data_IF_277090562381
#
_entry.id   IF_277090562381
#
_cell.length_a   1.000
_cell.length_b   1.000
_cell.length_c   1.000
_cell.angle_alpha   90.00
_cell.angle_beta   90.00
_cell.angle_gamma   90.00
#
_symmetry.space_group_name_H-M   'P 1'
#
loop_
_entity.id
_entity.type
_entity.pdbx_description
1 polymer ?
#
# COMPACT_ATOMS: atom_id res chain seq x y z
N UNK A 1 -20.06 -51.22 28.38
CA UNK A 1 -20.91 -49.97 29.38
C UNK A 1 -20.91 -48.63 28.57
N UNK A 2 -21.64 -48.29 28.42
CA UNK A 2 -22.63 -47.42 28.71
C UNK A 2 -22.16 -46.10 28.80
N UNK A 3 -22.59 -44.80 28.33
CA UNK A 3 -24.03 -44.12 27.85
C UNK A 3 -23.52 -42.87 26.96
N UNK A 4 -24.22 -43.01 26.26
CA UNK A 4 -24.51 -41.75 25.09
C UNK A 4 -25.14 -40.55 25.81
N UNK A 5 -25.29 -39.32 25.93
CA UNK A 5 -26.64 -38.41 26.40
C UNK A 5 -26.85 -37.39 25.36
N UNK A 6 -28.30 -37.69 25.34
CA UNK A 6 -28.70 -36.80 23.42
C UNK A 6 -29.77 -35.86 24.38
N UNK A 7 -30.37 -34.91 24.54
CA UNK A 7 -30.72 -33.77 25.25
C UNK A 7 -31.43 -33.46 23.57
N UNK A 8 -32.82 -33.93 23.47
CA UNK A 8 -33.90 -33.68 22.94
C UNK A 8 -34.94 -32.53 23.96
N UNK A 9 -34.85 -31.48 23.42
CA UNK A 9 -36.06 -29.85 24.40
C UNK A 9 -36.48 -29.99 23.27
N UNK A 10 -38.22 -30.43 23.69
CA UNK A 10 -39.13 -30.61 22.86
C UNK A 10 -39.42 -28.93 22.53
N UNK A 11 -40.74 -28.46 21.20
CA UNK A 11 -41.40 -27.66 20.88
C UNK A 11 -42.70 -27.31 22.10
N UNK A 12 -42.88 -26.13 22.52
CA UNK A 12 -44.29 -25.73 23.06
C UNK A 12 -44.95 -24.22 21.93
N UNK A 13 -45.93 -25.01 21.05
CA UNK A 13 -46.83 -23.95 20.39
C UNK A 13 -47.75 -24.03 21.50
N UNK A 14 -48.02 -22.40 21.66
CA UNK A 14 -49.10 -22.08 22.00
C UNK A 14 -50.19 -21.09 20.90
N UNK A 15 -50.95 -21.42 20.71
CA UNK A 15 -51.92 -20.89 19.47
C UNK A 15 -52.96 -19.84 20.08
N UNK A 16 -52.78 -18.56 19.89
CA UNK A 16 -54.79 -18.02 19.98
C UNK A 16 -54.85 -17.60 20.83
N UNK A 17 -55.08 -16.12 21.17
CA UNK A 17 -56.60 -15.19 22.12
C UNK A 17 -56.68 -14.27 21.02
N UNK A 18 -57.88 -14.42 20.15
CA UNK A 18 -58.71 -13.45 20.03
C UNK A 18 -58.34 -11.98 19.63
N UNK A 19 -58.81 -11.54 18.40
CA UNK A 19 -59.43 -9.97 17.60
C UNK A 19 -59.84 -9.14 18.96
N UNK A 20 -59.54 -8.37 18.93
CA UNK A 20 -59.98 -6.86 19.03
C UNK A 20 -59.70 -6.16 17.82
N UNK A 21 -60.70 -5.89 17.13
CA UNK A 21 -60.76 -4.98 16.24
C UNK A 21 -60.86 -3.65 16.45
N UNK A 22 -59.64 -2.80 17.12
CA UNK A 22 -59.71 -1.77 17.18
C UNK A 22 -59.87 -1.09 15.42
N UNK A 23 -60.85 -0.71 15.18
CA UNK A 23 -61.21 0.74 13.95
C UNK A 23 -61.34 1.91 14.92
N UNK A 24 -59.60 2.35 14.05
CA UNK A 24 -59.41 3.57 14.64
C UNK A 24 -58.29 4.09 14.39
N UNK A 25 -57.73 5.05 13.34
CA UNK A 25 -56.69 6.01 12.62
C UNK A 25 -56.31 5.22 11.90
N UNK A 26 -56.46 5.43 10.37
CA UNK A 26 -55.84 5.00 9.36
C UNK A 26 -54.45 6.03 9.60
N UNK A 27 -53.26 5.80 9.81
CA UNK A 27 -52.23 6.98 10.11
C UNK A 27 -52.15 7.55 8.91
N UNK A 28 -52.32 9.40 8.68
CA UNK A 28 -52.20 10.01 7.26
C UNK A 28 -50.92 9.35 6.87
N UNK A 29 -50.73 8.86 5.50
CA UNK A 29 -49.41 8.33 4.84
C UNK A 29 -48.83 9.49 4.73
N UNK A 30 -47.43 9.64 4.74
CA UNK A 30 -46.67 10.83 5.33
C UNK A 30 -46.26 11.57 4.07
N UNK A 31 -47.05 12.59 3.58
CA UNK A 31 -46.90 12.84 2.11
C UNK A 31 -45.67 13.35 2.97
N UNK A 32 -44.39 12.42 1.95
CA UNK A 32 -43.18 13.15 1.68
C UNK A 32 -43.05 13.89 0.68
N UNK A 33 -43.02 15.61 0.92
CA UNK A 33 -42.81 16.45 -0.17
C UNK A 33 -40.96 16.36 -0.33
N UNK A 34 -40.85 15.44 -1.69
CA UNK A 34 -39.90 15.61 -2.27
C UNK A 34 -39.28 16.66 -2.80
N UNK A 35 -38.58 17.51 -2.21
CA UNK A 35 -37.73 18.90 -2.57
C UNK A 35 -36.48 17.57 -3.53
N UNK A 36 -36.87 18.40 -5.07
CA UNK A 36 -35.81 18.23 -6.04
C UNK A 36 -35.23 19.65 -6.53
N UNK A 37 -34.13 19.30 -6.03
CA UNK A 37 -32.55 20.22 -6.26
C UNK A 37 -32.48 20.31 -7.83
N UNK A 38 -32.95 21.09 -8.58
CA UNK A 38 -32.56 21.82 -10.08
C UNK A 38 -30.58 21.69 -9.86
N UNK A 39 -30.15 20.36 -10.07
CA UNK A 39 -29.09 20.19 -10.86
C UNK A 39 -28.21 20.66 -9.07
N UNK A 40 -26.61 20.28 -9.55
CA UNK A 40 -25.61 20.95 -8.84
C UNK A 40 -24.34 20.10 -9.15
N UNK A 41 -23.38 21.13 -8.44
CA UNK A 41 -21.81 20.59 -8.79
C UNK A 41 -21.06 20.21 -7.64
N UNK A 42 -20.42 19.06 -7.53
CA UNK A 42 -19.49 18.14 -6.17
C UNK A 42 -18.39 18.76 -6.43
N UNK A 43 -17.46 18.76 -5.93
CA UNK A 43 -15.86 18.71 -6.12
C UNK A 43 -15.39 18.25 -5.34
N UNK A 44 -14.60 17.18 -5.48
CA UNK A 44 -13.48 16.55 -4.69
C UNK A 44 -12.06 16.47 -5.06
N UNK A 45 -11.10 16.60 -3.65
CA UNK A 45 -9.97 16.25 -3.99
C UNK A 45 -9.73 14.38 -4.81
N UNK A 46 -9.08 14.60 -5.73
CA UNK A 46 -8.73 13.43 -5.88
C UNK A 46 -7.88 13.48 -6.46
N UNK A 47 -6.60 12.99 -5.41
CA UNK A 47 -5.27 12.70 -5.41
C UNK A 47 -4.46 11.87 -4.52
N UNK A 48 -5.08 10.16 -5.16
CA UNK A 48 -4.50 9.13 -4.21
C UNK A 48 -2.91 9.59 -4.42
N UNK A 49 -2.63 9.05 -3.27
CA UNK A 49 -1.26 9.21 -2.22
C UNK A 49 -0.43 7.61 -2.08
N UNK A 50 0.45 7.27 -2.49
CA UNK A 50 1.20 6.62 -2.46
C UNK A 50 2.77 6.72 -1.79
N UNK A 51 3.24 5.78 -0.45
CA UNK A 51 5.00 5.87 -0.19
C UNK A 51 5.47 4.52 -0.19
N UNK A 52 6.26 4.47 -0.72
CA UNK A 52 6.63 2.99 -1.41
C UNK A 52 8.64 2.67 -0.66
N UNK A 53 8.93 1.93 -0.15
CA UNK A 53 10.04 1.71 0.84
C UNK A 53 10.24 -0.03 0.27
N UNK A 54 11.11 0.36 0.15
CA UNK A 54 12.06 -0.91 -0.69
C UNK A 54 13.43 -1.00 0.52
N UNK A 55 13.16 -1.88 1.38
CA UNK A 55 13.88 -2.90 2.28
C UNK A 55 14.91 -3.76 1.85
N UNK A 56 16.10 -3.35 1.61
CA UNK A 56 16.95 -3.91 0.78
C UNK A 56 18.48 -4.85 1.56
N UNK A 57 18.44 -5.79 1.11
CA UNK A 57 19.32 -6.43 1.98
C UNK A 57 20.55 -6.51 0.91
N UNK A 58 21.94 -5.74 1.64
CA UNK A 58 22.96 -5.73 1.05
C UNK A 58 24.24 -6.52 1.34
N UNK A 59 23.94 -7.36 1.97
CA UNK A 59 25.02 -8.35 1.75
C UNK A 59 25.28 -8.82 0.85
N UNK A 60 26.83 -9.65 1.01
CA UNK A 60 27.69 -10.35 -0.41
C UNK A 60 26.48 -11.52 -1.24
N UNK A 61 25.90 -11.86 -0.52
CA UNK A 61 25.32 -13.08 -0.60
C UNK A 61 24.23 -12.41 -2.06
N UNK A 62 23.67 -11.59 -1.41
CA UNK A 62 22.37 -10.32 -2.23
C UNK A 62 23.32 -10.30 -3.66
N UNK A 63 24.19 -9.97 -4.12
CA UNK A 63 24.77 -9.30 -5.10
C UNK A 63 24.04 -9.88 -6.28
N UNK A 64 23.90 -11.03 -7.13
CA UNK A 64 22.93 -11.45 -7.61
C UNK A 64 21.71 -11.31 -8.03
N UNK A 65 21.05 -11.12 -6.54
CA UNK A 65 19.40 -11.04 -6.43
C UNK A 65 19.36 -9.51 -6.39
N UNK A 66 20.19 -8.60 -6.22
CA UNK A 66 20.00 -7.29 -6.31
C UNK A 66 19.82 -6.83 -8.10
N UNK A 67 20.87 -7.57 -8.63
CA UNK A 67 20.73 -7.32 -10.04
C UNK A 67 19.88 -7.68 -10.80
N UNK A 68 19.38 -8.96 -10.43
CA UNK A 68 18.18 -9.25 -11.17
C UNK A 68 17.09 -9.09 -10.72
N UNK A 69 16.71 -8.53 -9.37
CA UNK A 69 15.42 -7.13 -9.21
C UNK A 69 15.44 -6.07 -9.93
N UNK A 70 16.98 -5.67 -9.96
CA UNK A 70 16.73 -3.85 -10.65
C UNK A 70 16.55 -4.36 -12.22
N UNK A 71 16.87 -5.31 -12.50
CA UNK A 71 16.65 -5.34 -14.03
C UNK A 71 15.40 -5.90 -14.15
N UNK A 72 14.34 -6.30 -13.29
CA UNK A 72 12.82 -6.59 -13.30
C UNK A 72 12.36 -5.14 -12.75
N UNK A 73 12.38 -4.06 -12.40
CA UNK A 73 11.98 -3.35 -11.49
C UNK A 73 10.80 -2.76 -12.77
N UNK A 74 11.42 -2.62 -13.81
CA UNK A 74 10.94 -2.25 -15.12
C UNK A 74 9.45 -2.39 -15.16
N UNK A 75 8.81 -3.87 -15.37
CA UNK A 75 8.33 -3.80 -15.62
C UNK A 75 6.80 -3.77 -14.03
N UNK A 76 7.84 -3.69 -12.70
CA UNK A 76 6.63 -2.97 -11.85
C UNK A 76 6.31 -1.84 -12.29
N UNK A 77 7.33 -0.70 -12.50
CA UNK A 77 7.43 0.74 -12.47
C UNK A 77 6.29 0.91 -14.11
N UNK A 78 5.82 0.16 -15.43
CA UNK A 78 5.26 0.19 -16.48
C UNK A 78 3.60 -0.41 -15.70
N UNK A 79 3.71 -1.23 -15.23
CA UNK A 79 2.47 -1.57 -14.37
C UNK A 79 1.79 -0.82 -13.43
N UNK A 80 2.86 0.04 -12.48
CA UNK A 80 2.26 0.91 -10.87
C UNK A 80 1.92 2.30 -11.93
N UNK A 81 2.67 2.67 -12.86
CA UNK A 81 3.26 4.53 -12.95
C UNK A 81 2.25 4.50 -14.30
N UNK A 82 1.45 3.93 -14.86
CA UNK A 82 0.71 3.90 -16.29
C UNK A 82 -0.55 4.87 -16.14
N UNK A 83 -0.19 5.98 -16.16
CA UNK A 83 -1.01 6.73 -16.71
C UNK A 83 -2.23 6.88 -15.04
N UNK A 84 -1.89 7.84 -14.59
CA UNK A 84 -3.10 7.81 -13.09
C UNK A 84 -2.54 9.50 -12.46
N UNK A 85 -3.30 9.56 -11.62
CA UNK A 85 -3.02 10.77 -11.03
C UNK A 85 -2.73 10.31 -9.41
N UNK A 86 -1.92 9.55 -9.26
CA UNK A 86 -0.96 8.79 -8.61
C UNK A 86 0.09 9.03 -7.94
N UNK A 87 0.04 10.65 -6.93
CA UNK A 87 1.06 10.42 -5.92
C UNK A 87 2.02 10.03 -5.25
N UNK A 88 3.61 9.49 -5.73
CA UNK A 88 3.82 9.14 -5.34
C UNK A 88 5.44 9.56 -4.70
N UNK A 89 6.27 8.87 -3.38
CA UNK A 89 7.47 8.86 -3.18
C UNK A 89 7.91 7.51 -3.40
N UNK A 90 9.32 7.13 -3.76
CA UNK A 90 9.67 6.08 -3.68
C UNK A 90 11.42 6.17 -2.82
N UNK A 91 11.35 5.45 -1.49
CA UNK A 91 12.80 5.43 -1.27
C UNK A 91 13.34 4.12 -1.14
N UNK A 92 15.07 3.72 -1.17
CA UNK A 92 15.06 2.59 -0.61
C UNK A 92 15.90 2.82 0.29
N UNK A 93 16.13 2.02 1.63
CA UNK A 93 17.29 1.58 2.47
C UNK A 93 17.86 0.41 3.02
N UNK A 94 18.88 -0.11 3.49
CA UNK A 94 19.11 -1.19 3.83
C UNK A 94 18.85 -2.29 4.79
N UNK A 95 18.73 -3.28 4.67
CA UNK A 95 19.04 -3.89 6.36
C UNK A 95 20.12 -3.30 7.50
N UNK A 96 19.61 -3.67 8.36
CA UNK A 96 20.72 -3.13 9.39
C UNK A 96 21.16 -3.98 10.37
N UNK A 97 21.96 -3.60 11.25
CA UNK A 97 22.98 -4.83 11.62
C UNK A 97 23.16 -3.83 13.04
N UNK A 98 22.45 -4.32 13.97
CA UNK A 98 22.77 -3.40 15.18
C UNK A 98 23.39 -3.77 16.26
N UNK A 99 23.94 -5.40 15.90
CA UNK A 99 24.81 -6.07 16.87
C UNK A 99 26.47 -5.43 16.36
N UNK A 100 26.73 -4.91 14.95
CA UNK A 100 28.07 -4.60 14.23
C UNK A 100 27.99 -3.30 14.22
N UNK A 101 26.86 -2.31 13.95
CA UNK A 101 26.59 -0.72 14.29
C UNK A 101 26.32 -0.47 15.83
N UNK A 102 25.67 -0.58 16.38
CA UNK A 102 25.95 0.47 17.51
C UNK A 102 27.02 0.63 18.32
N UNK A 103 28.00 -0.45 17.69
CA UNK A 103 29.69 -0.43 18.50
C UNK A 103 30.76 0.81 17.95
N UNK A 104 30.43 1.79 18.34
CA UNK A 104 31.51 3.00 18.04
C UNK A 104 33.08 2.45 17.68
N UNK A 105 33.25 1.18 18.32
CA UNK A 105 34.96 0.94 18.07
C UNK A 105 34.73 0.16 16.53
N UNK A 106 33.85 -0.49 15.96
CA UNK A 106 33.65 -1.02 14.43
C UNK A 106 33.46 -0.30 13.54
N UNK A 107 32.83 1.63 14.08
CA UNK A 107 32.95 2.07 12.92
C UNK A 107 34.42 2.67 12.42
N UNK A 108 35.63 2.80 13.25
CA UNK A 108 36.76 3.56 13.33
C UNK A 108 37.67 2.01 12.86
N UNK A 109 37.25 1.10 12.64
CA UNK A 109 37.97 -0.20 12.67
C UNK A 109 38.33 -0.68 11.44
N UNK A 110 37.15 -0.53 10.45
CA UNK A 110 37.34 -1.68 9.67
C UNK A 110 37.27 -1.22 7.80
N UNK A 111 37.26 0.49 7.74
CA UNK A 111 37.36 0.72 6.96
C UNK A 111 38.25 2.17 6.37
N UNK A 112 38.60 2.89 7.35
CA UNK A 112 39.55 4.19 6.99
C UNK A 112 38.04 5.34 6.16
N UNK A 113 36.42 4.52 6.41
CA UNK A 113 36.09 5.82 5.20
C UNK A 113 34.93 5.54 6.44
N UNK A 114 34.01 6.34 6.43
CA UNK A 114 32.96 6.76 7.26
C UNK A 114 31.68 6.11 6.57
N UNK A 115 32.05 5.11 5.26
CA UNK A 115 30.66 4.46 4.94
C UNK A 115 29.58 3.84 5.43
N UNK A 116 29.37 3.51 6.75
CA UNK A 116 28.50 3.33 7.32
C UNK A 116 27.03 4.19 7.46
N UNK A 117 26.09 3.20 6.92
CA UNK A 117 24.89 3.58 6.93
C UNK A 117 24.14 4.03 8.06
N UNK A 118 23.23 5.03 8.49
CA UNK A 118 22.80 4.88 9.65
C UNK A 118 21.56 4.02 9.66
N UNK A 119 20.91 4.04 10.57
CA UNK A 119 19.75 3.20 10.89
C UNK A 119 18.46 3.93 9.68
N UNK A 120 17.74 3.87 9.36
CA UNK A 120 16.63 3.89 8.61
C UNK A 120 17.06 4.92 7.86
N UNK A 121 18.30 4.83 7.43
CA UNK A 121 18.74 6.67 6.57
C UNK A 121 18.81 5.95 4.91
N UNK A 122 18.08 6.58 4.37
CA UNK A 122 17.64 6.52 3.14
C UNK A 122 18.70 6.55 2.36
N UNK A 123 18.97 5.72 1.21
CA UNK A 123 20.45 6.20 0.11
C UNK A 123 19.76 6.76 -1.20
N UNK A 124 20.46 7.61 -1.12
CA UNK A 124 20.64 8.67 -2.34
C UNK A 124 19.98 7.93 -3.75
N UNK A 125 19.49 8.81 -4.19
CA UNK A 125 18.90 8.51 -5.61
C UNK A 125 20.09 8.50 -6.29
N UNK A 126 19.89 7.49 -7.58
CA UNK A 126 21.25 7.77 -8.56
C UNK A 126 20.37 7.63 -9.91
N UNK A 127 21.63 8.18 -10.87
CA UNK A 127 21.11 8.27 -11.75
C UNK A 127 22.24 7.21 -13.18
N UNK A 128 23.20 7.05 -12.41
CA UNK A 128 24.05 5.86 -12.83
C UNK A 128 24.56 4.93 -11.63
N UNK A 129 25.56 4.07 -11.98
CA UNK A 129 26.54 3.24 -10.58
C UNK A 129 27.13 4.30 -10.13
N UNK A 130 27.41 5.67 -10.96
CA UNK A 130 28.62 6.48 -10.43
C UNK A 130 28.01 7.82 -10.02
N UNK A 131 26.97 7.93 -10.39
CA UNK A 131 26.28 9.21 -10.67
C UNK A 131 25.45 9.33 -9.45
N UNK A 132 25.29 10.37 -8.40
CA UNK A 132 24.12 10.49 -7.74
C UNK A 132 23.31 11.97 -8.09
N UNK A 133 21.92 11.90 -7.64
CA UNK A 133 21.57 12.68 -7.38
C UNK A 133 21.89 13.72 -6.18
N UNK A 134 21.99 15.08 -6.47
CA UNK A 134 22.82 15.62 -5.14
C UNK A 134 21.29 15.69 -4.41
N UNK A 135 21.37 15.57 -2.87
CA UNK A 135 20.86 16.12 -1.71
C UNK A 135 19.04 15.27 -2.35
N UNK A 136 19.26 14.52 -3.28
CA UNK A 136 17.83 13.74 -3.13
C UNK A 136 17.65 12.26 -2.66
N UNK A 137 16.75 11.51 -1.66
CA UNK A 137 16.70 10.28 -1.14
C UNK A 137 15.47 9.44 -1.38
N UNK A 138 14.36 10.15 -2.32
CA UNK A 138 13.28 9.30 -2.78
C UNK A 138 13.14 9.86 -4.31
N UNK A 139 12.59 8.93 -4.66
CA UNK A 139 12.16 9.23 -5.69
C UNK A 139 10.59 9.69 -6.37
N UNK A 140 10.03 10.31 -6.92
CA UNK A 140 8.58 11.37 -6.96
C UNK A 140 7.96 10.63 -8.34
N UNK A 141 6.81 10.39 -7.98
CA UNK A 141 5.82 10.25 -9.47
C UNK A 141 6.43 11.19 -10.61
N UNK A 142 6.93 12.46 -10.60
CA UNK A 142 7.11 13.46 -11.22
C UNK A 142 8.05 13.64 -12.05
N UNK A 143 9.32 12.82 -11.55
CA UNK A 143 10.42 12.57 -12.23
C UNK A 143 10.65 12.28 -13.20
N UNK A 144 11.43 12.40 -14.05
CA UNK A 144 11.97 11.81 -15.70
C UNK A 144 12.27 10.63 -15.23
N UNK A 145 12.25 9.70 -16.28
CA UNK A 145 12.81 8.59 -16.15
C UNK A 145 13.53 7.57 -14.82
N UNK A 146 12.01 7.48 -14.06
CA UNK A 146 11.72 6.92 -13.43
C UNK A 146 12.36 5.21 -12.94
N UNK A 147 12.36 4.81 -13.98
CA UNK A 147 12.72 3.66 -14.54
C UNK A 147 14.52 3.24 -14.04
N UNK A 148 15.24 4.38 -14.72
CA UNK A 148 16.43 4.55 -14.30
C UNK A 148 16.82 4.93 -13.15
N UNK A 149 15.85 5.94 -12.50
CA UNK A 149 16.68 5.96 -11.04
C UNK A 149 16.27 4.76 -10.14
N UNK A 150 15.27 4.19 -10.24
CA UNK A 150 14.44 3.34 -9.65
C UNK A 150 15.30 2.32 -9.68
N UNK A 151 15.69 1.69 -10.85
CA UNK A 151 16.97 0.47 -11.23
C UNK A 151 18.07 0.52 -10.33
N UNK A 152 18.70 2.00 -10.86
CA UNK A 152 20.23 2.50 -10.41
C UNK A 152 20.09 2.59 -8.82
N UNK A 153 18.97 3.54 -7.91
CA UNK A 153 18.79 3.35 -6.38
C UNK A 153 19.00 2.03 -6.32
N UNK A 154 17.99 0.77 -6.69
CA UNK A 154 17.87 -0.62 -5.75
C UNK A 154 19.19 -0.63 -5.55
N UNK A 155 20.41 -0.80 -6.42
CA UNK A 155 21.59 -0.99 -7.03
C UNK A 155 22.63 -0.26 -5.70
N UNK A 156 22.16 -0.43 -4.22
CA UNK A 156 22.42 -0.23 -3.47
C UNK A 156 24.74 -0.50 -3.24
N UNK A 157 24.63 -1.42 -3.66
CA UNK A 157 26.03 -2.08 -3.86
C UNK A 157 25.59 -3.29 -2.72
N UNK A 158 26.45 -3.95 -2.40
CA UNK A 158 26.95 -5.04 -1.65
C UNK A 158 28.26 -4.67 -0.69
N UNK A 159 28.18 -5.11 0.51
CA UNK A 159 29.12 -5.01 1.21
C UNK A 159 29.66 -6.69 1.91
N UNK A 160 30.81 -6.99 1.83
CA UNK A 160 31.17 -7.49 2.56
C UNK A 160 31.69 -7.86 3.78
N UNK A 161 31.27 -9.17 4.56
CA UNK A 161 31.57 -8.70 6.20
C UNK A 161 33.19 -8.07 6.40
N UNK A 162 34.07 -8.13 5.86
CA UNK A 162 34.97 -7.41 6.24
C UNK A 162 35.28 -5.88 5.66
N UNK A 163 34.39 -5.37 4.42
CA UNK A 163 34.22 -3.60 4.40
C UNK A 163 32.88 -3.61 5.42
N UNK A 164 32.50 -4.17 6.35
CA UNK A 164 31.39 -3.98 6.91
C UNK A 164 29.86 -4.29 6.96
N UNK A 165 29.73 -4.98 5.81
CA UNK A 165 28.36 -5.60 5.79
C UNK A 165 27.79 -6.43 6.79
N UNK A 166 26.13 -6.29 6.76
CA UNK A 166 25.40 -6.69 7.92
C UNK A 166 25.91 -8.70 8.02
N UNK A 167 25.74 -8.49 9.17
CA UNK A 167 26.83 -9.78 9.88
C UNK A 167 25.02 -10.47 10.69
N UNK A 168 24.12 -10.07 10.67
CA UNK A 168 22.98 -9.47 11.00
C UNK A 168 21.73 -9.25 10.65
N UNK A 169 21.06 -9.62 9.86
CA UNK A 169 19.92 -9.30 8.89
C UNK A 169 18.99 -8.38 10.06
N UNK A 170 19.11 -6.94 10.43
CA UNK A 170 17.38 -6.55 10.67
C UNK A 170 16.96 -5.98 9.53
N UNK A 171 15.79 -6.30 8.97
CA UNK A 171 15.39 -5.73 7.77
C UNK A 171 14.21 -4.80 8.76
N UNK A 172 13.54 -5.17 9.60
CA UNK A 172 12.74 -4.39 10.60
C UNK A 172 12.87 -3.50 11.23
N UNK A 173 14.19 -3.38 11.63
CA UNK A 173 14.55 -1.93 12.43
C UNK A 173 15.16 -1.03 11.57
N UNK A 174 15.53 -1.13 10.74
CA UNK A 174 15.37 0.42 9.69
C UNK A 174 13.92 0.76 9.81
N UNK A 175 12.49 0.27 9.71
CA UNK A 175 10.99 0.55 9.58
C UNK A 175 11.30 0.92 10.94
N UNK A 176 10.95 0.47 11.87
CA UNK A 176 10.83 0.54 13.42
C UNK A 176 11.36 2.26 13.46
N UNK A 177 12.68 2.14 12.96
CA UNK A 177 13.64 3.58 13.45
C UNK A 177 12.66 4.82 12.59
N UNK A 178 12.39 4.68 11.07
CA UNK A 178 11.72 5.60 10.52
C UNK A 178 10.32 5.89 10.95
N UNK A 179 9.59 4.88 11.71
CA UNK A 179 8.26 4.56 12.20
C UNK A 179 8.38 5.46 13.79
N UNK A 180 9.58 5.10 14.12
CA UNK A 180 9.48 6.03 15.60
C UNK A 180 9.24 4.93 16.58
N UNK A 181 9.22 3.78 16.35
CA UNK A 181 8.63 2.27 17.75
C UNK A 181 10.32 2.05 17.89
N UNK A 182 11.16 2.43 17.63
CA UNK A 182 12.62 2.08 18.39
C UNK A 182 13.23 3.35 18.64
N UNK A 183 13.83 3.31 20.52
CA UNK A 183 14.30 3.91 21.16
C UNK A 183 15.37 4.69 20.43
N UNK A 184 15.60 4.08 19.69
CA UNK A 184 16.69 4.35 18.18
C UNK A 184 15.87 5.14 17.32
N UNK A 185 16.62 7.14 17.82
CA UNK A 185 16.36 8.06 16.68
C UNK A 185 17.41 7.75 15.38
N UNK A 186 16.68 8.38 14.40
CA UNK A 186 17.63 8.80 13.17
C UNK A 186 18.47 9.95 13.81
N UNK A 187 19.66 10.21 13.08
CA UNK A 187 20.40 11.65 13.08
C UNK A 187 19.23 13.11 12.73
N UNK A 188 19.39 13.83 13.41
CA UNK A 188 18.43 14.95 12.96
C UNK A 188 18.73 15.92 11.67
N UNK A 189 19.93 15.40 11.21
CA UNK A 189 20.04 16.10 9.64
C UNK A 189 19.06 14.93 8.81
N UNK A 190 18.79 13.61 8.95
CA UNK A 190 18.41 12.83 8.74
C UNK A 190 16.97 12.81 8.44
N UNK A 191 16.57 12.99 9.57
CA UNK A 191 15.44 13.60 9.89
C UNK A 191 14.63 14.67 9.46
N UNK A 192 15.54 16.05 9.24
CA UNK A 192 15.02 17.05 8.35
C UNK A 192 14.98 16.58 6.83
N UNK A 193 15.68 15.83 6.18
CA UNK A 193 15.46 15.22 4.45
C UNK A 193 14.70 14.25 4.46
N UNK A 194 13.86 13.42 5.75
CA UNK A 194 13.13 12.34 5.52
C UNK A 194 11.61 12.56 6.01
N UNK A 195 11.69 14.32 6.68
CA UNK A 195 10.77 14.72 7.82
C UNK A 195 9.09 14.01 7.35
N UNK A 196 9.05 14.64 5.77
CA UNK A 196 7.72 14.06 5.43
C UNK A 196 7.47 12.89 4.42
N UNK A 197 8.47 11.84 4.53
CA UNK A 197 8.35 10.62 3.92
C UNK A 197 7.68 9.99 4.62
N UNK A 198 6.79 9.02 4.49
CA UNK A 198 5.81 8.04 5.41
C UNK A 198 4.77 8.85 6.77
N UNK A 199 4.84 9.94 6.74
CA UNK A 199 3.96 10.93 7.60
C UNK A 199 2.80 11.48 7.28
N UNK A 200 2.36 11.18 5.89
CA UNK A 200 1.07 11.40 5.65
C UNK A 200 -0.30 10.32 5.84
N UNK A 201 -1.29 10.79 6.83
CA UNK A 201 -2.01 9.89 7.65
C UNK A 201 -3.58 9.28 6.29
N UNK A 202 -3.20 10.24 5.08
CA UNK A 202 -3.85 9.67 3.52
C UNK A 202 -3.03 9.01 2.81
N UNK A 203 -2.08 8.69 2.79
CA UNK A 203 -0.78 7.66 1.83
C UNK A 203 -1.17 6.58 2.37
N UNK A 204 -1.24 5.69 1.14
CA UNK A 204 -0.86 4.34 1.44
C UNK A 204 0.85 3.82 2.04
N UNK A 205 0.80 3.00 2.51
CA UNK A 205 1.92 2.85 2.95
C UNK A 205 2.81 1.59 1.98
N UNK A 206 3.59 1.67 1.48
CA UNK A 206 4.12 -0.01 0.47
C UNK A 206 5.42 -0.16 0.82
N UNK A 207 5.62 -1.48 2.13
CA UNK A 207 6.80 -2.10 1.89
C UNK A 207 7.24 -3.33 1.01
N UNK A 208 8.82 -3.44 0.80
CA UNK A 208 8.99 -4.31 -0.03
C UNK A 208 10.49 -4.96 0.90
N UNK A 209 10.14 -5.90 1.19
CA UNK A 209 11.65 -6.68 1.47
C UNK A 209 12.57 -7.25 0.74
N UNK A 210 13.41 -7.16 0.07
CA UNK A 210 14.37 -7.72 -0.69
C UNK A 210 15.59 -8.45 0.17
N UNK A 211 15.69 -9.15 0.16
CA UNK A 211 17.14 -10.51 1.17
C UNK A 211 16.46 -12.13 1.20
N UNK A 212 18.07 -12.44 1.41
CA UNK A 212 17.76 -13.72 1.24
C UNK A 212 17.74 -14.65 2.88
N UNK A 213 17.77 -13.47 3.75
CA UNK A 213 18.42 -13.48 4.78
C UNK A 213 17.15 -13.94 6.10
N UNK A 214 17.09 -14.39 7.54
CA UNK A 214 16.21 -14.30 8.27
C UNK A 214 15.66 -13.04 8.53
N UNK A 215 14.92 -12.68 9.10
CA UNK A 215 14.41 -11.09 9.93
C UNK A 215 15.32 -11.37 11.54
N UNK A 216 16.24 -10.74 11.86
CA UNK A 216 16.61 -10.67 13.18
C UNK A 216 16.90 -9.67 14.39
N UNK A 217 15.91 -8.92 14.06
CA UNK A 217 15.50 -7.53 14.87
C UNK A 217 14.74 -7.96 15.80
N UNK A 218 14.81 -7.13 17.24
CA UNK A 218 13.61 -7.46 18.14
C UNK A 218 12.52 -6.92 18.09
N UNK A 219 11.95 -6.61 16.80
CA UNK A 219 10.99 -6.08 16.61
C UNK A 219 9.92 -7.57 15.73
N UNK A 220 8.53 -7.41 16.32
CA UNK A 220 7.69 -8.36 15.79
C UNK A 220 6.81 -7.66 14.86
N UNK A 221 6.15 -8.89 14.05
CA UNK A 221 5.59 -8.75 12.92
C UNK A 221 4.93 -7.47 13.37
N UNK A 222 4.36 -8.08 14.08
CA UNK A 222 2.68 -7.34 14.78
C UNK A 222 3.02 -5.95 15.00
N UNK A 223 4.04 -5.87 15.90
CA UNK A 223 4.26 -4.24 16.73
C UNK A 223 4.62 -3.59 15.60
N UNK A 224 5.29 -4.22 14.04
CA UNK A 224 5.80 -3.41 13.26
C UNK A 224 4.54 -2.52 12.25
N UNK A 225 3.55 -4.07 11.90
CA UNK A 225 2.33 -3.90 11.40
C UNK A 225 1.64 -2.78 12.11
N UNK A 226 1.11 -2.93 12.78
CA UNK A 226 0.21 -2.10 14.08
C UNK A 226 0.96 -0.62 13.95
N UNK A 227 2.34 -0.54 14.12
CA UNK A 227 3.06 1.37 13.93
C UNK A 227 2.47 1.84 12.64
N UNK A 228 2.75 0.76 11.25
CA UNK A 228 2.35 0.93 10.16
C UNK A 228 1.04 1.53 10.31
N UNK A 229 -0.33 0.95 10.59
CA UNK A 229 -1.62 1.12 10.56
C UNK A 229 -1.54 2.03 11.36
N UNK A 230 -0.96 2.94 12.67
CA UNK A 230 -1.13 3.89 13.34
C UNK A 230 -0.95 5.06 13.06
N UNK A 231 0.35 5.00 11.75
CA UNK A 231 0.88 6.45 10.52
C UNK A 231 0.22 6.31 9.52
N UNK A 232 -1.06 5.00 9.20
CA UNK A 232 -1.73 5.47 8.00
C UNK A 232 -3.40 5.63 8.76
N UNK A 233 -3.74 6.39 9.88
CA UNK A 233 -4.49 7.08 10.19
C UNK A 233 -5.14 5.48 10.81
N UNK A 234 -5.14 4.72 11.37
CA UNK A 234 -5.68 3.52 11.79
C UNK A 234 -5.93 2.64 10.44
N UNK A 235 -5.90 3.25 9.16
CA UNK A 235 -6.75 2.39 8.39
C UNK A 235 -5.51 1.20 7.56
N UNK A 236 -5.99 0.02 8.62
CA UNK A 236 -5.17 -1.34 7.84
C UNK A 236 -5.08 -1.72 6.27
N UNK A 237 -6.09 -0.74 6.06
CA UNK A 237 -6.38 -1.20 3.79
C UNK A 237 -4.92 -0.75 3.40
N UNK A 238 -4.61 0.24 4.15
CA UNK A 238 -3.45 1.31 3.31
C UNK A 238 -1.95 0.52 3.39
N UNK A 239 -1.88 -0.36 4.39
CA UNK A 239 -0.76 -1.02 4.46
C UNK A 239 -0.74 -2.34 4.09
N UNK A 240 0.49 -2.12 2.90
CA UNK A 240 0.48 -3.24 2.15
C UNK A 240 2.40 -3.37 1.59
N UNK A 241 2.57 -4.91 2.08
CA UNK A 241 3.66 -5.34 2.01
C UNK A 241 4.31 -6.78 0.94
N UNK A 242 4.86 -6.40 0.41
CA UNK A 242 5.59 -7.43 -0.20
C UNK A 242 6.98 -8.13 0.02
N UNK A 243 7.41 -9.44 -1.01
CA UNK A 243 8.69 -9.49 -0.48
C UNK A 243 9.18 -10.39 -1.64
N UNK A 244 10.59 -10.09 -1.91
CA UNK A 244 11.41 -10.99 -2.78
C UNK A 244 12.59 -11.99 -1.87
N UNK A 245 11.69 -12.94 -1.31
CA UNK A 245 12.62 -13.71 -0.19
C UNK A 245 13.12 -15.22 -0.89
N UNK A 246 13.63 -15.63 -0.04
CA UNK A 246 13.85 -17.20 -0.37
C UNK A 246 12.88 -17.99 0.88
N UNK A 247 11.56 -18.28 0.35
CA UNK A 247 10.74 -18.63 1.22
C UNK A 247 10.86 -19.67 1.86
N UNK A 248 10.02 -19.99 3.52
CA UNK A 248 10.71 -21.17 4.28
C UNK A 248 10.47 -22.56 3.48
N UNK A 249 9.90 -22.73 2.65
CA UNK A 249 8.79 -23.67 1.96
C UNK A 249 10.12 -24.30 0.94
N UNK A 250 11.18 -23.41 0.40
CA UNK A 250 11.90 -23.74 -0.95
C UNK A 250 13.26 -24.12 -0.40
N UNK A 251 13.75 -25.48 -0.53
CA UNK A 251 14.91 -26.21 -0.22
C UNK A 251 15.65 -26.10 -1.20
N UNK A 252 15.74 -25.69 -1.96
CA UNK A 252 16.48 -25.82 -3.29
C UNK A 252 17.79 -24.89 -3.62
N UNK A 253 17.26 -23.44 -2.71
CA UNK A 253 18.28 -22.39 -3.13
C UNK A 253 18.53 -21.91 -2.04
N UNK A 254 20.13 -21.01 -2.47
CA UNK A 254 20.67 -20.87 -1.06
C UNK A 254 20.50 -19.68 -0.23
N UNK A 255 20.60 -19.82 1.13
CA UNK A 255 20.27 -18.96 2.06
C UNK A 255 21.53 -18.04 2.77
N UNK A 256 21.20 -17.12 3.62
CA UNK A 256 21.88 -17.13 4.16
C UNK A 256 21.87 -17.63 5.89
N UNK A 257 22.55 -18.30 6.55
CA UNK A 257 23.02 -18.91 7.56
C UNK A 257 22.07 -18.98 8.81
N UNK A 258 21.54 -17.66 8.72
CA UNK A 258 20.70 -16.88 10.02
C UNK A 258 18.96 -17.62 10.23
N UNK A 259 19.00 -18.68 9.15
CA UNK A 259 17.70 -19.38 9.14
C UNK A 259 16.31 -19.09 7.88
N UNK A 260 15.67 -19.31 8.34
CA UNK A 260 14.18 -19.50 7.52
C UNK A 260 13.61 -17.76 8.15
N UNK A 261 13.05 -17.33 6.75
CA UNK A 261 12.54 -16.25 6.84
C UNK A 261 10.84 -15.57 7.82
N UNK A 262 10.80 -16.61 9.04
CA UNK A 262 9.47 -16.85 8.97
C UNK A 262 8.64 -15.60 9.78
N UNK A 263 9.22 -14.67 10.25
CA UNK A 263 8.92 -13.49 10.52
C UNK A 263 8.80 -12.34 9.81
N UNK A 264 9.47 -12.58 8.48
CA UNK A 264 8.67 -12.07 7.30
C UNK A 264 7.77 -12.39 6.76
N UNK A 265 7.55 -13.72 6.66
CA UNK A 265 6.23 -14.34 5.86
C UNK A 265 5.03 -13.86 6.64
N UNK A 266 5.27 -14.10 8.34
CA UNK A 266 4.33 -13.89 8.86
C UNK A 266 3.94 -12.29 9.02
N UNK A 267 4.84 -11.29 8.69
CA UNK A 267 4.65 -9.64 8.43
C UNK A 267 4.23 -9.63 7.10
N UNK A 268 4.61 -10.26 5.91
CA UNK A 268 3.36 -10.43 4.73
C UNK A 268 2.46 -10.71 4.73
N UNK A 269 2.01 -11.89 5.45
CA UNK A 269 0.33 -12.20 5.60
C UNK A 269 -0.63 -11.72 6.85
N UNK A 270 0.04 -10.58 7.04
CA UNK A 270 -0.93 -9.31 8.00
C UNK A 270 -1.73 -8.49 6.69
N UNK A 271 -1.04 -8.45 6.22
CA UNK A 271 -1.47 -7.56 4.86
C UNK A 271 -2.03 -8.05 3.83
N UNK A 272 -3.37 -7.23 2.89
CA UNK A 272 -4.33 -7.93 2.02
C UNK A 272 -3.11 -8.34 0.67
N UNK A 273 -3.12 -9.98 0.81
CA UNK A 273 -2.43 -10.30 -0.50
C UNK A 273 -2.80 -10.10 -1.79
N UNK A 274 -1.85 -9.73 -2.68
CA UNK A 274 -2.17 -9.37 -4.18
C UNK A 274 -3.23 -10.19 -5.19
N UNK A 275 -3.31 -9.46 -5.90
CA UNK A 275 -4.67 -10.32 -6.54
C UNK A 275 -4.12 -11.54 -7.47
N UNK A 276 -2.94 -11.54 -7.30
CA UNK A 276 -2.21 -13.25 -7.64
C UNK A 276 -2.35 -13.99 -6.48
N UNK A 277 -3.36 -13.54 -5.38
CA UNK A 277 -3.06 -14.28 -4.34
C UNK A 277 -1.51 -14.88 -3.03
N UNK A 278 -0.58 -14.08 -3.31
CA UNK A 278 0.73 -13.98 -2.28
C UNK A 278 1.22 -12.69 -2.74
N UNK A 279 1.99 -12.10 -0.85
CA UNK A 279 2.80 -10.93 -1.38
C UNK A 279 3.99 -11.39 -1.31
N UNK A 280 4.31 -12.63 -1.68
CA UNK A 280 6.16 -13.75 -1.88
C UNK A 280 6.31 -13.84 -3.55
N UNK A 281 7.26 -13.20 -3.38
CA UNK A 281 8.23 -13.54 -4.81
C UNK A 281 9.65 -14.30 -4.69
N UNK A 282 9.75 -15.86 -4.89
CA UNK A 282 10.86 -16.43 -4.38
C UNK A 282 12.03 -15.76 -5.40
N UNK A 283 13.08 -15.35 -4.33
CA UNK A 283 14.75 -15.06 -4.82
C UNK A 283 15.07 -15.85 -6.00
N UNK A 284 14.71 -17.04 -5.99
CA UNK A 284 15.35 -18.13 -7.23
C UNK A 284 14.48 -18.16 -8.68
N UNK A 285 13.62 -17.71 -8.43
CA UNK A 285 12.47 -17.19 -9.69
C UNK A 285 12.88 -16.16 -10.65
N UNK A 286 12.28 -16.29 -11.70
CA UNK A 286 12.06 -14.95 -12.89
C UNK A 286 11.36 -14.06 -11.87
N UNK A 287 11.73 -12.42 -11.83
CA UNK A 287 11.06 -11.54 -10.91
C UNK A 287 9.83 -11.00 -11.73
N UNK A 288 10.09 -10.59 -13.01
CA UNK A 288 9.13 -9.48 -13.75
C UNK A 288 7.58 -9.65 -13.94
N UNK A 289 7.01 -10.61 -14.30
CA UNK A 289 6.20 -10.70 -14.33
C UNK A 289 5.15 -10.63 -13.12
N UNK A 290 5.72 -11.35 -11.68
CA UNK A 290 5.20 -10.97 -10.50
C UNK A 290 5.58 -9.13 -9.89
N UNK A 291 6.48 -9.00 -10.38
CA UNK A 291 6.36 -6.93 -10.33
C UNK A 291 5.81 -6.28 -10.46
N UNK A 292 5.62 -6.55 -11.71
CA UNK A 292 4.56 -6.12 -12.70
C UNK A 292 3.19 -6.39 -12.39
N UNK A 293 2.89 -7.84 -11.23
CA UNK A 293 1.29 -8.27 -10.65
C UNK A 293 1.22 -7.29 -9.12
N UNK A 294 2.50 -6.95 -8.78
CA UNK A 294 2.57 -6.28 -7.12
C UNK A 294 1.96 -4.79 -8.01
N UNK A 295 2.89 -3.75 -9.16
CA UNK A 295 2.44 -3.17 -9.49
C UNK A 295 0.65 -2.60 -9.70
N UNK A 296 0.07 -3.52 -10.46
CA UNK A 296 -0.93 -3.45 -10.56
C UNK A 296 -1.95 -3.78 -9.78
N UNK A 297 -1.77 -4.52 -8.31
CA UNK A 297 -2.51 -4.75 -7.63
C UNK A 297 -2.22 -3.69 -6.35
N UNK A 298 -0.92 -2.76 -6.43
CA UNK A 298 -1.11 -1.76 -5.57
C UNK A 298 -2.13 -0.52 -6.31
N UNK A 299 -1.51 -0.29 -7.59
CA UNK A 299 -2.33 0.61 -8.23
C UNK A 299 -3.82 0.47 -8.15
N UNK A 300 -4.31 -0.53 -8.35
CA UNK A 300 -5.92 -0.63 -7.93
C UNK A 300 -6.16 -0.27 -6.74
N UNK A 301 -5.56 -0.63 -5.74
CA UNK A 301 -6.37 -0.32 -4.66
C UNK A 301 -5.78 0.85 -4.18
N UNK A 302 -4.82 1.76 -4.64
CA UNK A 302 -4.59 2.83 -4.26
C UNK A 302 -6.16 3.87 -4.96
N UNK A 303 -6.30 3.95 -6.16
CA UNK A 303 -7.22 4.10 -7.02
C UNK A 303 -8.06 3.67 -6.44
N UNK A 304 -8.91 2.62 -6.13
CA UNK A 304 -9.64 2.20 -5.20
C UNK A 304 -10.49 3.59 -4.27
N UNK A 305 -11.29 4.69 -4.78
CA UNK A 305 -11.61 5.36 -3.77
C UNK A 305 -13.14 5.22 -3.94
N UNK A 306 -14.15 5.37 -2.72
CA UNK A 306 -15.57 5.46 -2.54
C UNK A 306 -15.17 7.13 -2.04
N UNK A 307 -16.31 7.82 -2.85
CA UNK A 307 -17.19 8.96 -2.93
C UNK A 307 -18.37 9.17 -2.40
N UNK A 308 -18.33 9.34 -1.10
CA UNK A 308 -19.74 9.55 -0.81
C UNK A 308 -20.41 10.83 -0.90
N UNK A 309 -22.12 10.97 -1.53
CA UNK A 309 -22.49 12.16 -1.92
C UNK A 309 -23.27 12.62 -0.83
N UNK A 310 -22.64 13.25 0.40
CA UNK A 310 -23.46 13.89 1.90
C UNK A 310 -24.57 14.37 1.74
N UNK A 311 -24.79 15.35 0.38
CA UNK A 311 -25.73 16.37 0.88
C UNK A 311 -26.98 15.84 -0.57
N UNK A 312 -26.56 15.24 -1.63
CA UNK A 312 -27.33 14.99 -2.43
C UNK A 312 -27.67 13.50 -3.11
N UNK A 313 -28.75 13.09 -2.94
CA UNK A 313 -28.80 11.61 -3.80
C UNK A 313 -29.21 12.17 -5.13
N UNK A 314 -28.73 11.73 -5.90
CA UNK A 314 -28.99 11.83 -7.20
C UNK A 314 -30.28 10.52 -7.84
N UNK A 315 -31.48 11.29 -8.49
CA UNK A 315 -32.30 10.45 -9.12
C UNK A 315 -31.54 9.57 -10.06
N UNK A 316 -31.75 8.28 -10.13
CA UNK A 316 -31.48 7.70 -11.34
C UNK A 316 -32.69 7.37 -11.99
N UNK A 317 -32.83 7.90 -13.27
CA UNK A 317 -33.75 7.34 -14.34
C UNK A 317 -33.48 6.09 -14.86
N UNK A 318 -34.31 5.47 -15.80
CA UNK A 318 -33.87 4.36 -16.52
C UNK A 318 -32.56 4.79 -17.55
N UNK A 319 -32.23 5.80 -17.88
CA UNK A 319 -31.30 6.31 -18.15
C UNK A 319 -29.93 7.10 -17.83
N UNK A 320 -29.50 6.29 -16.35
CA UNK A 320 -28.35 6.97 -15.59
C UNK A 320 -27.35 8.23 -16.18
N UNK A 321 -27.88 7.91 -17.34
CA UNK A 321 -25.88 8.72 -18.05
C UNK A 321 -26.44 10.60 -18.43
N UNK A 322 -27.82 10.45 -17.89
CA UNK A 322 -28.33 12.10 -18.36
C UNK A 322 -28.69 12.53 -16.84
N UNK A 323 -28.33 11.52 -15.41
CA UNK A 323 -28.52 12.63 -14.19
C UNK A 323 -27.22 12.89 -13.39
N UNK A 324 -26.05 11.90 -13.94
CA UNK A 324 -24.88 11.48 -13.31
C UNK A 324 -24.18 12.15 -14.23
N UNK A 325 -22.58 12.99 -14.29
CA UNK A 325 -21.52 13.10 -15.29
C UNK A 325 -20.49 13.56 -14.20
N UNK A 326 -19.62 12.63 -14.59
CA UNK A 326 -18.07 12.48 -13.69
C UNK A 326 -16.92 13.10 -14.67
N UNK A 327 -16.38 13.83 -14.01
CA UNK A 327 -14.91 14.17 -14.23
C UNK A 327 -14.04 14.38 -13.57
N UNK A 328 -12.62 14.00 -14.31
CA UNK A 328 -11.26 14.10 -13.46
C UNK A 328 -10.83 15.40 -14.83
N UNK A 329 -10.45 16.42 -13.74
CA UNK A 329 -10.24 17.84 -14.75
C UNK A 329 -10.99 18.16 -15.77
N UNK A 330 -10.59 18.30 -16.73
CA UNK A 330 -11.56 18.80 -18.30
C UNK A 330 -11.91 16.73 -18.84
N UNK A 331 -11.21 16.06 -18.57
CA UNK A 331 -11.77 14.10 -18.67
C UNK A 331 -13.07 13.84 -18.19
N UNK A 332 -14.11 13.66 -19.15
CA UNK A 332 -15.29 12.72 -18.57
C UNK A 332 -14.86 11.30 -18.93
N UNK A 333 -15.37 10.77 -17.35
CA UNK A 333 -15.45 9.30 -16.64
C UNK A 333 -16.81 8.60 -17.08
N UNK A 334 -16.42 7.83 -17.98
CA UNK A 334 -18.16 7.37 -18.48
C UNK A 334 -18.79 6.31 -17.28
N UNK A 335 -19.76 5.84 -17.32
CA UNK A 335 -20.83 5.20 -16.48
C UNK A 335 -20.35 3.56 -17.08
N UNK A 336 -20.16 2.97 -15.87
CA UNK A 336 -19.70 1.23 -16.74
C UNK A 336 -21.12 0.74 -16.20
N UNK A 337 -21.44 0.74 -17.52
CA UNK A 337 -22.90 -0.26 -18.24
C UNK A 337 -22.52 -1.85 -18.59
N UNK A 338 -21.42 -1.95 -18.41
CA UNK A 338 -20.83 -3.62 -19.12
C UNK A 338 -19.73 -3.69 -18.87
N UNK A 339 -19.03 -5.02 -18.97
CA UNK A 339 -17.45 -5.07 -18.71
C UNK A 339 -16.75 -4.14 -19.81
N UNK A 340 -16.55 -3.77 -20.90
CA UNK A 340 -16.01 -3.49 -21.78
C UNK A 340 -16.08 -1.87 -21.40
N UNK A 341 -16.77 -0.89 -20.73
CA UNK A 341 -16.79 0.15 -20.61
C UNK A 341 -15.93 0.21 -19.11
N UNK A 342 -14.52 0.25 -18.90
CA UNK A 342 -13.99 1.05 -17.62
C UNK A 342 -13.84 2.58 -17.50
N UNK A 343 -14.56 2.86 -16.18
CA UNK A 343 -15.22 4.30 -15.63
C UNK A 343 -15.31 4.48 -14.68
N UNK A 344 -16.79 4.83 -14.00
CA UNK A 344 -17.62 4.78 -12.75
C UNK A 344 -18.84 3.86 -12.23
N UNK A 345 -18.97 3.44 -11.39
CA UNK A 345 -20.27 3.04 -10.84
C UNK A 345 -20.63 3.45 -9.71
N UNK A 346 -22.51 3.86 -9.51
CA UNK A 346 -23.15 4.48 -8.45
C UNK A 346 -23.81 3.33 -8.01
N UNK A 347 -23.15 3.83 -6.57
CA UNK A 347 -24.16 2.68 -5.22
C UNK A 347 -25.42 3.46 -4.92
N UNK A 348 -26.50 3.17 -5.44
CA UNK A 348 -27.44 4.14 -4.39
C UNK A 348 -27.77 3.63 -2.77
N UNK A 349 -27.15 2.24 -2.71
CA UNK A 349 -27.61 1.93 -1.21
C UNK A 349 -26.65 2.64 -0.24
N UNK A 350 -25.24 3.44 -0.51
CA UNK A 350 -24.48 4.11 0.33
C UNK A 350 -24.43 5.43 -0.68
N UNK A 351 -25.00 5.44 -1.34
CA UNK A 351 -25.01 7.21 -2.02
C UNK A 351 -23.58 7.54 -2.65
N UNK A 352 -23.10 6.63 -2.96
CA UNK A 352 -21.30 6.74 -3.02
C UNK A 352 -21.08 6.22 -4.52
N UNK A 353 -20.43 7.44 -5.28
CA UNK A 353 -19.08 6.82 -6.55
C UNK A 353 -18.10 5.94 -6.42
N UNK A 354 -18.10 4.80 -7.15
CA UNK A 354 -16.43 4.20 -7.26
C UNK A 354 -15.88 4.87 -8.30
N UNK A 355 -14.91 5.15 -8.43
CA UNK A 355 -13.96 5.24 -9.75
C UNK A 355 -13.03 3.55 -10.00
N UNK A 356 -13.65 3.01 -11.68
CA UNK A 356 -12.61 1.81 -11.24
C UNK A 356 -11.22 2.00 -11.70
N UNK A 357 -10.34 1.19 -10.57
CA UNK A 357 -9.06 1.61 -10.44
C UNK A 357 -8.41 1.07 -11.93
N UNK A 358 -8.67 0.43 -12.26
CA UNK A 358 -7.93 0.30 -14.03
C UNK A 358 -8.05 1.49 -14.97
N UNK A 359 -9.09 2.15 -14.65
CA UNK A 359 -9.26 3.99 -15.19
C UNK A 359 -8.13 4.31 -15.58
N UNK A 360 -7.79 4.95 -16.62
CA UNK A 360 -6.71 5.80 -16.81
C UNK A 360 -7.09 7.10 -17.20
N UNK A 361 -6.51 7.84 -16.39
CA UNK A 361 -6.80 9.42 -15.84
C UNK A 361 -5.50 9.63 -16.40
N UNK A 362 -5.77 10.67 -17.10
CA UNK A 362 -4.53 12.09 -17.92
C UNK A 362 -4.15 12.77 -16.46
N UNK A 363 -2.63 12.58 -16.28
CA UNK A 363 -2.18 13.47 -14.99
C UNK A 363 -2.61 15.01 -15.41
N UNK A 364 -3.25 15.81 -14.57
CA UNK A 364 -3.67 16.86 -14.81
C UNK A 364 -3.35 17.52 -13.28
N UNK A 365 -2.45 18.87 -13.56
CA UNK A 365 -1.89 19.27 -12.13
C UNK A 365 -2.94 20.70 -11.42
N UNK A 366 -3.91 20.07 -10.29
CA UNK A 366 -4.96 20.39 -9.58
C UNK A 366 -5.81 19.84 -10.18
N UNK A 367 -6.06 19.25 -10.98
CA UNK A 367 -6.83 17.86 -11.39
C UNK A 367 -8.09 17.61 -9.81
N UNK A 368 -9.11 18.31 -9.85
CA UNK A 368 -10.27 17.84 -8.96
C UNK A 368 -11.28 16.68 -9.55
N UNK A 369 -11.84 15.78 -9.05
CA UNK A 369 -12.62 14.99 -9.30
C UNK A 369 -14.41 15.99 -9.11
N UNK A 370 -14.51 15.90 -10.09
CA UNK A 370 -16.41 16.89 -10.16
C UNK A 370 -17.36 15.81 -10.76
N UNK A 371 -18.24 15.93 -10.12
CA UNK A 371 -19.82 15.16 -10.07
C UNK A 371 -20.63 16.20 -10.18
N UNK A 372 -21.34 16.38 -11.89
CA UNK A 372 -22.46 16.61 -12.06
C UNK A 372 -23.39 16.42 -11.99
N UNK A 373 -24.85 16.75 -11.75
CA UNK A 373 -26.32 15.91 -11.86
C UNK A 373 -27.31 16.87 -12.24
N UNK A 374 -28.46 16.53 -12.72
CA UNK A 374 -29.45 16.96 -12.94
C UNK A 374 -30.39 17.24 -12.20
N UNK A 375 -30.53 16.21 -11.47
CA UNK A 375 -31.62 16.39 -10.34
C UNK A 375 -30.76 15.42 -9.29
N UNK A 376 -31.45 16.06 -7.85
CA UNK A 376 -31.02 15.06 -6.90
C UNK A 376 -32.37 15.24 -5.75
N UNK A 377 -32.08 14.42 -4.91
CA UNK A 377 -33.29 14.39 -3.70
C UNK A 377 -31.92 14.94 -2.28
N UNK A 378 -32.85 16.34 -1.73
CA UNK A 378 -31.73 16.32 -0.48
C UNK A 378 -31.84 14.96 0.30
N UNK A 379 -30.60 15.06 1.36
CA UNK A 379 -30.73 13.85 1.85
C UNK A 379 -31.14 14.21 3.31
#
# INVERSE_FOLDING_TARGET
>A
MKRYFLLLGSFLIVACTNSTESSWMVSPKPVYQTYTETGGTLSFDFTPKAEILFVVDNSASMRKHIDKVSTSIDQFVDAFSSHNPLEYNLAVVSVFDNRTYSKKEYLDKWSGTENYFQLGQFRQVKKSETEIVANKYFISSRDENLKDLLRNTLKIGVQDLKSGGPQIEESFSPLAALYELSELKLDNFFQARQKNFFMGKDSYKIIFFVTDAAEASQVTPSDLFYGLVAKSGGDRTKVLSFGAIVPSNVNNCARDPGGKPYALEEFLSLTRKSYEGSNIVSLCESFGAKFAAFGKSIRARVMNKIIHLENAIPIISDNAVETLRVFYGNQEILLETNSDIIGFEYDPLINAIRINPRLELSQQPGAKLRIQYTSARAK
#
